data_IF_744759334147
#
_entry.id   IF_744759334147
#
_cell.length_a   1.000
_cell.length_b   1.000
_cell.length_c   1.000
_cell.angle_alpha   90.00
_cell.angle_beta   90.00
_cell.angle_gamma   90.00
#
_symmetry.space_group_name_H-M   'P 1'
#
loop_
_entity.id
_entity.type
_entity.pdbx_description
1 polymer ?
#
# COMPACT_ATOMS: atom_id res chain seq x y z
N UNK A 1 23.30 10.72 -5.04
CA UNK A 1 23.09 9.64 -5.46
C UNK A 1 22.62 9.13 -4.21
N UNK A 2 21.81 8.81 -3.34
CA UNK A 2 21.28 7.66 -2.26
C UNK A 2 20.90 6.70 -2.19
N UNK A 3 21.81 5.71 -1.53
CA UNK A 3 21.73 4.30 -2.50
C UNK A 3 20.03 3.51 -2.01
N UNK A 4 19.68 2.70 -2.53
CA UNK A 4 18.42 2.03 -2.51
C UNK A 4 17.92 1.47 -1.24
N UNK A 5 19.17 0.81 -0.26
CA UNK A 5 19.41 0.60 1.30
C UNK A 5 19.20 1.76 1.82
N UNK A 6 20.18 2.99 2.32
CA UNK A 6 19.19 3.89 2.58
C UNK A 6 18.59 4.67 2.25
N UNK A 7 17.63 4.42 1.07
CA UNK A 7 16.40 5.30 1.24
C UNK A 7 15.66 4.29 1.85
N UNK A 8 15.82 3.08 2.02
CA UNK A 8 14.80 2.13 3.21
C UNK A 8 15.37 2.42 4.61
N UNK A 9 16.22 2.60 4.63
CA UNK A 9 16.51 2.80 5.79
C UNK A 9 15.45 4.16 6.88
N UNK A 10 15.87 5.12 5.98
CA UNK A 10 14.83 6.21 6.59
C UNK A 10 13.26 7.08 5.91
N UNK A 11 13.07 5.46 5.71
CA UNK A 11 11.55 5.33 5.44
C UNK A 11 10.49 5.13 6.49
N UNK A 12 9.65 5.46 7.19
CA UNK A 12 8.89 5.28 8.17
C UNK A 12 8.49 3.89 8.19
N UNK A 13 7.44 4.13 6.67
CA UNK A 13 6.84 2.31 6.01
C UNK A 13 7.43 1.82 5.82
N UNK A 14 9.13 1.83 5.56
CA UNK A 14 10.08 0.76 5.29
C UNK A 14 10.03 -0.69 6.03
N UNK A 15 9.10 -1.93 5.81
CA UNK A 15 9.61 -2.93 6.56
C UNK A 15 11.39 -2.88 7.25
N UNK A 16 12.40 -2.87 6.41
CA UNK A 16 13.43 -2.74 6.54
C UNK A 16 13.82 -2.01 7.66
N UNK A 17 13.34 -0.78 7.48
CA UNK A 17 13.56 0.43 9.07
C UNK A 17 12.87 -0.37 10.26
N UNK A 18 11.52 -0.71 9.81
CA UNK A 18 10.40 -0.81 11.43
C UNK A 18 11.40 -2.32 11.93
N UNK A 19 11.77 -3.18 11.03
CA UNK A 19 12.64 -4.23 11.94
C UNK A 19 13.86 -3.86 12.61
N UNK A 20 14.77 -2.80 12.17
CA UNK A 20 15.74 -2.36 12.49
C UNK A 20 15.36 -1.65 13.47
N UNK A 21 14.42 -0.85 13.79
CA UNK A 21 13.92 -0.16 14.88
C UNK A 21 13.39 -1.11 16.20
N UNK A 22 13.01 -1.91 15.66
CA UNK A 22 12.00 -3.08 16.49
C UNK A 22 13.21 -3.69 17.45
N UNK A 23 14.48 -3.74 16.68
CA UNK A 23 15.30 -5.02 17.05
C UNK A 23 16.35 -3.94 17.79
N UNK A 24 16.75 -2.75 17.69
CA UNK A 24 17.16 -1.84 18.32
C UNK A 24 16.31 -1.67 19.66
N UNK A 25 15.48 -1.03 19.71
CA UNK A 25 14.67 -0.68 20.97
C UNK A 25 14.64 -1.68 21.55
N UNK A 26 14.54 -3.00 20.96
CA UNK A 26 14.22 -4.27 21.87
C UNK A 26 15.00 -4.77 22.90
N UNK A 27 16.36 -4.65 22.32
CA UNK A 27 17.44 -5.00 22.68
C UNK A 27 18.20 -3.67 23.80
N UNK A 28 17.83 -2.72 23.69
CA UNK A 28 18.34 -1.66 24.89
C UNK A 28 17.74 -2.11 26.47
N UNK A 29 16.48 -2.71 26.55
CA UNK A 29 16.17 -3.13 28.20
C UNK A 29 16.90 -4.34 28.44
N UNK A 30 17.67 -4.81 27.76
CA UNK A 30 18.70 -5.98 28.09
C UNK A 30 20.03 -6.19 28.49
N UNK A 31 20.29 -4.57 28.43
CA UNK A 31 21.45 -4.41 28.79
C UNK A 31 21.14 -3.57 30.41
N UNK A 32 22.02 -3.60 31.89
CA UNK A 32 21.77 -3.15 32.88
C UNK A 32 22.47 -2.26 33.25
N UNK A 33 21.90 -1.02 33.14
CA UNK A 33 23.00 -0.02 33.23
C UNK A 33 24.00 -0.19 34.90
N UNK A 34 22.87 -0.20 35.48
CA UNK A 34 24.09 -0.54 37.10
C UNK A 34 25.04 -1.57 36.91
N UNK A 35 25.09 -2.52 36.57
CA UNK A 35 26.28 -3.20 36.71
C UNK A 35 28.03 -2.22 35.29
N UNK A 36 27.52 -1.80 34.89
CA UNK A 36 28.07 -0.70 34.14
C UNK A 36 29.06 0.17 34.78
N UNK A 37 30.27 0.45 34.31
CA UNK A 37 31.10 1.56 34.97
C UNK A 37 30.68 2.84 34.17
N UNK A 38 31.19 3.90 34.74
CA UNK A 38 30.86 5.37 34.91
C UNK A 38 30.52 5.90 33.11
N UNK A 39 32.01 5.30 32.31
CA UNK A 39 32.41 5.62 30.99
C UNK A 39 31.44 5.04 30.58
N UNK A 40 31.07 3.73 30.20
CA UNK A 40 30.33 2.60 29.72
C UNK A 40 28.95 3.31 29.80
N UNK A 41 28.17 3.44 30.76
CA UNK A 41 26.94 4.14 31.21
C UNK A 41 26.72 5.34 30.49
N UNK A 42 27.54 6.63 30.39
CA UNK A 42 27.43 7.15 29.95
C UNK A 42 27.56 7.43 27.97
N UNK A 43 28.28 6.50 27.48
CA UNK A 43 28.35 5.81 25.97
C UNK A 43 26.75 5.14 25.56
N UNK A 44 26.23 4.78 27.05
CA UNK A 44 24.97 3.68 26.19
C UNK A 44 24.27 4.70 26.30
N UNK A 45 23.62 6.00 27.04
CA UNK A 45 23.20 7.30 27.42
C UNK A 45 23.25 8.08 26.42
N UNK A 46 24.73 7.86 25.53
CA UNK A 46 24.40 8.58 24.05
C UNK A 46 24.27 7.69 23.11
N UNK A 47 24.30 6.38 23.06
CA UNK A 47 23.69 5.61 22.05
C UNK A 47 22.25 5.79 22.08
N UNK A 48 21.62 5.62 22.89
CA UNK A 48 20.15 5.41 23.37
C UNK A 48 19.70 6.68 22.82
N UNK A 49 20.49 8.17 23.46
CA UNK A 49 19.73 9.00 23.17
C UNK A 49 19.83 9.51 21.04
N UNK A 50 21.16 9.46 20.81
CA UNK A 50 21.29 9.04 18.91
C UNK A 50 19.96 8.16 18.39
N UNK A 51 19.93 7.06 18.89
CA UNK A 51 18.96 6.26 18.22
C UNK A 51 17.69 6.55 18.47
N UNK A 52 17.21 7.06 19.68
CA UNK A 52 16.02 8.12 19.88
C UNK A 52 16.24 8.91 18.72
N UNK A 53 16.80 9.85 18.96
CA UNK A 53 16.86 11.12 17.64
C UNK A 53 16.90 11.05 16.29
N UNK A 54 17.35 9.76 16.27
CA UNK A 54 17.55 8.91 14.45
C UNK A 54 15.49 8.64 14.08
N UNK A 55 15.30 8.00 15.17
CA UNK A 55 13.94 7.49 15.36
C UNK A 55 12.98 8.20 14.92
N UNK A 56 12.77 9.63 15.69
CA UNK A 56 12.10 11.08 15.80
C UNK A 56 12.43 11.44 14.73
N UNK A 57 13.38 11.63 14.20
CA UNK A 57 13.75 12.46 12.23
C UNK A 57 13.12 11.48 11.82
N UNK A 58 13.08 10.50 11.82
CA UNK A 58 12.74 9.25 10.61
C UNK A 58 10.94 9.39 10.71
N UNK A 59 10.25 9.53 11.57
CA UNK A 59 9.11 9.38 12.36
C UNK A 59 8.08 10.64 12.22
N UNK A 60 9.10 12.11 12.27
CA UNK A 60 8.11 12.95 12.37
C UNK A 60 7.75 13.40 10.58
N UNK A 61 6.97 14.03 10.73
CA UNK A 61 6.16 14.34 9.43
C UNK A 61 6.58 15.07 8.12
N UNK A 62 6.76 14.83 7.12
CA UNK A 62 7.70 14.76 5.96
C UNK A 62 7.08 16.20 5.51
N UNK A 63 5.89 16.73 6.01
CA UNK A 63 5.37 17.97 5.24
C UNK A 63 5.43 19.14 5.21
N UNK A 64 6.41 19.53 5.88
CA UNK A 64 7.37 20.82 6.54
C UNK A 64 7.96 21.17 5.32
N UNK A 65 7.74 22.21 4.40
CA UNK A 65 8.30 23.05 3.08
C UNK A 65 9.17 24.31 4.05
N UNK A 66 9.79 23.96 5.48
CA UNK A 66 9.91 25.37 5.79
C UNK A 66 11.64 25.09 6.02
N UNK A 67 12.54 26.27 5.92
CA UNK A 67 13.75 26.58 5.47
C UNK A 67 15.47 25.25 6.06
N UNK A 68 14.34 24.89 7.67
CA UNK A 68 14.78 23.88 8.58
C UNK A 68 14.60 22.87 8.14
N UNK A 69 15.14 21.35 7.47
CA UNK A 69 14.20 20.11 7.82
C UNK A 69 13.84 19.76 9.20
N UNK A 70 12.64 20.30 9.10
CA UNK A 70 11.81 20.75 10.62
C UNK A 70 12.37 18.92 11.18
N UNK A 71 12.61 17.81 10.47
CA UNK A 71 13.11 16.39 10.65
C UNK A 71 14.53 16.50 11.87
N UNK A 72 15.40 17.19 11.24
CA UNK A 72 16.60 17.17 12.08
C UNK A 72 16.76 18.12 13.57
N UNK A 73 15.63 19.06 13.51
CA UNK A 73 15.18 20.05 14.36
C UNK A 73 14.70 18.96 15.46
N UNK A 74 13.70 18.33 15.08
CA UNK A 74 13.08 16.85 15.72
C UNK A 74 14.07 16.19 16.49
N UNK A 75 14.66 15.52 15.99
CA UNK A 75 15.64 14.52 16.16
C UNK A 75 16.52 15.12 17.05
N UNK A 76 17.05 16.07 16.86
CA UNK A 76 17.80 16.98 17.72
C UNK A 76 17.66 17.34 18.87
N UNK A 77 15.85 17.46 19.10
CA UNK A 77 15.52 18.12 19.88
C UNK A 77 15.52 16.95 20.88
N UNK A 78 14.66 15.51 20.43
CA UNK A 78 14.60 14.34 21.03
C UNK A 78 15.69 13.97 22.00
N UNK A 79 16.91 13.95 20.79
CA UNK A 79 18.46 13.73 21.48
C UNK A 79 18.23 14.59 22.75
N UNK A 80 18.23 15.39 22.59
CA UNK A 80 19.08 16.21 24.09
C UNK A 80 18.12 16.08 25.52
N UNK A 81 16.51 15.60 24.30
CA UNK A 81 15.87 15.44 26.33
C UNK A 81 15.75 13.94 26.78
N UNK A 82 16.31 12.89 25.59
CA UNK A 82 16.64 11.76 26.23
C UNK A 82 17.88 11.91 27.00
N UNK A 83 19.12 12.51 26.45
CA UNK A 83 20.26 12.70 26.98
C UNK A 83 20.08 13.16 28.80
N UNK A 84 19.49 14.42 28.26
CA UNK A 84 18.95 14.92 29.79
C UNK A 84 18.14 14.55 31.05
N UNK A 85 17.45 13.44 30.60
CA UNK A 85 16.71 12.29 31.57
C UNK A 85 17.35 11.55 31.40
N UNK A 86 18.42 10.80 30.94
CA UNK A 86 19.48 9.93 31.14
C UNK A 86 19.37 9.03 32.32
N UNK A 87 19.37 9.93 33.38
CA UNK A 87 19.59 9.70 35.17
C UNK A 87 18.45 8.89 35.68
N UNK A 88 17.47 9.71 35.00
CA UNK A 88 15.84 9.83 35.84
C UNK A 88 15.49 8.67 34.65
N UNK A 89 16.15 8.37 33.78
CA UNK A 89 15.53 6.96 33.04
C UNK A 89 16.46 5.76 33.87
N UNK A 90 17.53 5.64 34.09
CA UNK A 90 18.13 4.37 35.38
C UNK A 90 17.59 4.64 36.54
N UNK A 91 16.97 5.19 37.08
CA UNK A 91 15.80 5.51 38.52
C UNK A 91 14.56 5.00 38.18
N UNK A 92 13.48 4.89 36.92
CA UNK A 92 12.93 4.50 36.15
C UNK A 92 12.36 3.11 35.84
N UNK A 93 13.94 2.75 35.15
CA UNK A 93 14.27 1.20 34.94
C UNK A 93 14.26 0.06 35.66
N UNK A 94 15.07 0.63 36.90
CA UNK A 94 15.28 -0.01 38.72
C UNK A 94 14.33 0.47 38.81
N UNK A 95 13.11 0.86 39.06
CA UNK A 95 11.94 0.39 39.58
C UNK A 95 11.13 -0.55 38.80
N UNK A 96 11.23 -0.01 37.77
CA UNK A 96 10.25 -1.24 36.40
C UNK A 96 10.83 -2.35 36.86
N UNK A 97 11.85 -2.67 36.70
CA UNK A 97 12.53 -4.09 37.26
C UNK A 97 12.20 -4.69 38.79
N UNK A 98 12.32 -3.74 39.44
CA UNK A 98 11.58 -4.44 41.20
C UNK A 98 10.57 -4.44 40.86
N UNK A 99 9.59 -3.75 40.35
CA UNK A 99 7.94 -3.92 40.33
C UNK A 99 7.81 -5.70 39.80
N UNK A 100 8.57 -5.97 38.19
CA UNK A 100 8.71 -7.25 37.74
C UNK A 100 8.62 -7.92 38.74
N UNK A 101 9.91 -7.81 39.13
CA UNK A 101 10.48 -8.85 40.37
C UNK A 101 9.63 -8.84 41.52
N UNK A 102 9.23 -8.49 42.26
CA UNK A 102 8.09 -8.38 43.19
C UNK A 102 6.27 -9.08 42.81
N UNK A 103 6.34 -8.78 41.36
CA UNK A 103 5.34 -9.17 40.51
C UNK A 103 5.67 -10.87 40.28
N UNK A 104 6.47 -11.23 40.77
CA UNK A 104 7.43 -12.87 40.78
C UNK A 104 7.65 -13.21 39.43
N UNK A 105 7.71 -12.26 38.65
CA UNK A 105 8.41 -12.49 37.05
C UNK A 105 10.04 -12.93 37.25
N UNK A 106 10.29 -13.85 36.66
CA UNK A 106 11.81 -15.01 36.92
C UNK A 106 12.82 -13.96 35.99
N UNK A 107 12.48 -13.28 34.90
CA UNK A 107 13.44 -12.36 33.67
C UNK A 107 12.69 -11.29 33.54
N UNK A 108 12.89 -10.28 34.35
CA UNK A 108 12.45 -8.42 34.22
C UNK A 108 12.97 -7.99 32.81
N UNK A 109 14.22 -7.98 32.42
CA UNK A 109 14.90 -7.89 31.86
C UNK A 109 14.28 -8.18 30.72
N UNK A 110 14.02 -9.71 30.28
CA UNK A 110 13.57 -9.83 28.65
C UNK A 110 11.57 -9.64 28.11
N UNK A 111 10.99 -9.70 29.41
CA UNK A 111 9.91 -8.70 29.75
C UNK A 111 10.16 -7.62 29.35
N UNK A 112 10.31 -6.77 29.67
CA UNK A 112 11.23 -5.20 29.40
C UNK A 112 11.24 -5.09 27.56
N UNK A 113 12.38 -5.91 27.31
CA UNK A 113 12.76 -5.97 25.75
C UNK A 113 11.65 -6.37 25.12
N UNK A 114 10.97 -7.35 25.12
CA UNK A 114 9.59 -8.06 25.05
C UNK A 114 8.59 -6.51 24.29
N UNK A 115 8.22 -5.91 25.62
CA UNK A 115 7.60 -5.22 25.46
C UNK A 115 7.53 -4.26 24.73
N UNK A 116 8.87 -3.29 25.01
CA UNK A 116 9.33 -2.38 24.15
C UNK A 116 9.31 -2.95 22.70
N UNK A 117 9.81 -4.06 22.10
CA UNK A 117 9.93 -4.38 20.66
C UNK A 117 8.30 -4.20 20.49
N UNK A 118 7.26 -4.73 21.25
CA UNK A 118 5.81 -4.39 21.33
C UNK A 118 5.57 -3.80 20.88
N UNK A 119 5.53 -2.71 21.90
CA UNK A 119 5.31 -1.02 21.35
C UNK A 119 6.03 -0.16 20.09
N UNK A 120 7.26 -0.38 19.99
CA UNK A 120 7.87 -0.48 19.03
C UNK A 120 7.48 -0.76 17.70
N UNK A 121 7.33 -1.77 17.55
CA UNK A 121 6.49 -2.60 16.50
C UNK A 121 4.66 -2.32 15.92
N UNK A 122 4.47 -1.78 17.24
CA UNK A 122 3.04 -1.26 17.06
C UNK A 122 2.76 -0.19 16.44
N UNK A 123 4.14 0.84 16.95
CA UNK A 123 4.01 1.86 16.27
C UNK A 123 4.45 2.13 14.69
N UNK A 124 5.28 0.83 14.35
CA UNK A 124 6.01 0.97 13.21
C UNK A 124 4.53 0.41 12.62
N UNK A 125 3.56 -0.15 12.90
CA UNK A 125 2.40 -0.48 12.07
C UNK A 125 1.29 0.29 11.86
N UNK A 126 0.84 1.53 13.19
CA UNK A 126 0.36 2.90 12.99
C UNK A 126 1.24 3.91 11.83
N UNK A 127 2.69 3.93 11.75
CA UNK A 127 2.65 4.61 10.99
C UNK A 127 3.19 4.24 9.72
N UNK A 128 2.74 2.86 9.33
CA UNK A 128 2.77 2.18 8.12
C UNK A 128 1.21 2.64 7.56
N UNK A 129 0.44 2.46 8.44
CA UNK A 129 -1.13 2.56 8.19
C UNK A 129 -1.72 3.91 7.27
N UNK A 130 -1.02 4.73 8.36
CA UNK A 130 -1.09 6.09 8.18
C UNK A 130 -0.01 6.67 6.68
N UNK A 131 0.70 6.25 6.85
CA UNK A 131 1.39 6.59 5.21
C UNK A 131 0.44 6.02 4.18
N UNK A 132 0.22 4.76 4.26
CA UNK A 132 -0.75 3.91 2.69
C UNK A 132 -2.19 5.08 2.99
N UNK A 133 -2.49 5.41 3.91
CA UNK A 133 -3.75 6.37 3.85
C UNK A 133 -3.31 7.83 3.41
N UNK A 134 -1.82 8.60 3.74
CA UNK A 134 -1.76 9.53 3.07
C UNK A 134 -1.58 9.37 1.57
N UNK A 135 -0.83 8.31 1.07
CA UNK A 135 -1.00 7.82 -0.64
C UNK A 135 -2.43 7.65 -1.16
N UNK A 136 -3.47 6.89 -0.33
CA UNK A 136 -4.38 7.38 -0.91
C UNK A 136 -4.88 8.23 -1.03
N UNK A 137 -4.88 9.09 -0.56
CA UNK A 137 -5.64 10.12 -0.10
C UNK A 137 -4.62 11.45 -1.08
N UNK A 138 -3.14 11.09 -1.42
CA UNK A 138 -2.74 12.26 -2.21
C UNK A 138 -2.85 11.84 -3.58
N UNK A 139 -3.52 10.53 -4.35
CA UNK A 139 -3.76 10.02 -5.32
C UNK A 139 -5.33 10.71 -5.45
N UNK A 140 -6.29 10.36 -4.48
CA UNK A 140 -7.88 10.82 -4.72
C UNK A 140 -7.73 12.34 -4.99
N UNK A 141 -6.85 13.21 -4.28
CA UNK A 141 -7.03 14.59 -4.65
C UNK A 141 -6.67 14.56 -6.13
N UNK A 142 -5.72 14.08 -7.10
CA UNK A 142 -5.79 14.43 -8.15
C UNK A 142 -6.63 13.48 -9.18
N UNK A 143 -7.84 13.02 -8.33
CA UNK A 143 -8.85 12.39 -9.66
C UNK A 143 -9.64 13.53 -10.27
N UNK A 144 -9.42 12.93 -11.65
CA UNK A 144 -10.54 13.91 -12.23
C UNK A 144 -11.91 12.69 -13.14
N UNK A 145 -13.04 13.27 -12.61
CA UNK A 145 -14.22 12.39 -13.35
C UNK A 145 -14.87 12.90 -14.83
N UNK A 146 -14.78 12.14 -15.62
CA UNK A 146 -15.39 12.06 -16.87
C UNK A 146 -16.51 11.29 -17.49
N UNK A 147 -17.18 11.75 -18.14
CA UNK A 147 -18.09 10.59 -18.61
C UNK A 147 -17.37 9.88 -19.08
N UNK A 148 -17.70 8.19 -19.28
CA UNK A 148 -16.89 7.36 -19.81
C UNK A 148 -16.80 7.06 -21.52
N UNK A 149 -15.82 7.12 -22.25
CA UNK A 149 -15.59 7.33 -23.16
C UNK A 149 -16.50 6.37 -24.35
N UNK A 150 -16.88 6.63 -25.46
CA UNK A 150 -17.55 5.90 -26.20
C UNK A 150 -17.46 4.78 -26.75
N UNK A 151 -15.77 4.13 -26.63
CA UNK A 151 -15.40 3.37 -27.17
C UNK A 151 -15.42 2.17 -25.78
N UNK A 152 -15.08 2.95 -24.74
CA UNK A 152 -15.36 2.17 -23.22
C UNK A 152 -16.70 1.38 -22.90
N UNK A 153 -17.68 2.68 -23.05
CA UNK A 153 -18.91 2.21 -22.56
C UNK A 153 -19.18 1.28 -23.98
N UNK A 154 -19.03 1.05 -24.83
CA UNK A 154 -19.54 0.28 -26.14
C UNK A 154 -18.89 -0.91 -25.82
N UNK A 155 -17.80 -1.26 -25.36
CA UNK A 155 -16.84 -2.10 -25.04
C UNK A 155 -17.13 -2.94 -24.01
N UNK A 156 -17.26 -2.36 -22.45
CA UNK A 156 -17.94 -2.45 -21.63
C UNK A 156 -19.53 -3.24 -21.84
N UNK A 157 -20.17 -2.18 -22.25
CA UNK A 157 -21.88 -2.70 -22.43
C UNK A 157 -22.02 -4.57 -23.14
N UNK A 158 -20.76 -4.58 -24.90
CA UNK A 158 -20.65 -5.77 -25.14
C UNK A 158 -20.64 -6.84 -24.80
N UNK A 159 -19.24 -6.52 -23.73
CA UNK A 159 -19.10 -7.77 -22.74
C UNK A 159 -20.24 -8.28 -22.04
N UNK A 160 -20.51 -7.38 -21.07
CA UNK A 160 -22.03 -7.62 -20.29
C UNK A 160 -22.47 -8.34 -21.22
N UNK A 161 -23.36 -7.92 -22.20
CA UNK A 161 -24.72 -8.50 -23.28
C UNK A 161 -23.80 -9.47 -23.75
N UNK A 162 -22.96 -9.97 -24.08
CA UNK A 162 -22.46 -11.15 -24.77
C UNK A 162 -23.13 -12.63 -24.82
N UNK A 163 -23.33 -12.68 -23.55
CA UNK A 163 -24.38 -13.63 -23.37
C UNK A 163 -24.66 -13.64 -21.50
N UNK A 164 -25.96 -14.09 -21.34
CA UNK A 164 -26.62 -14.63 -20.12
C UNK A 164 -25.83 -14.83 -18.35
N UNK A 165 -25.29 -14.04 -17.77
CA UNK A 165 -24.20 -14.02 -16.82
C UNK A 165 -24.94 -13.64 -15.49
N UNK A 166 -24.84 -14.19 -14.45
CA UNK A 166 -24.98 -13.72 -13.08
C UNK A 166 -24.64 -12.54 -12.89
N UNK A 167 -24.98 -11.40 -12.40
CA UNK A 167 -24.70 -10.10 -12.06
C UNK A 167 -24.21 -8.91 -13.43
N UNK A 168 -24.84 -9.47 -14.27
CA UNK A 168 -24.73 -8.55 -15.89
C UNK A 168 -25.83 -7.77 -15.92
N UNK A 169 -26.89 -7.83 -15.37
CA UNK A 169 -27.87 -6.76 -15.56
C UNK A 169 -27.55 -5.64 -14.63
N UNK A 170 -27.21 -5.88 -13.39
CA UNK A 170 -26.65 -4.99 -12.33
C UNK A 170 -25.55 -4.12 -12.77
N UNK A 171 -24.36 -4.78 -13.00
CA UNK A 171 -23.20 -4.00 -13.63
C UNK A 171 -23.81 -3.27 -15.17
N UNK A 172 -25.04 -3.54 -15.91
CA UNK A 172 -25.51 -2.52 -16.84
C UNK A 172 -25.74 -1.57 -15.84
N UNK A 173 -26.60 -1.58 -15.40
CA UNK A 173 -27.40 -0.49 -14.40
C UNK A 173 -26.03 0.72 -14.12
N UNK A 174 -25.02 -0.34 -13.30
CA UNK A 174 -24.04 0.86 -13.31
C UNK A 174 -23.33 1.66 -14.28
N UNK A 175 -23.42 0.84 -15.33
CA UNK A 175 -22.44 1.62 -16.46
C UNK A 175 -22.76 2.87 -16.45
N UNK A 176 -24.40 2.85 -16.66
CA UNK A 176 -25.36 3.73 -17.61
C UNK A 176 -24.66 5.15 -16.59
N UNK A 177 -24.46 4.90 -15.54
CA UNK A 177 -24.49 6.22 -14.55
C UNK A 177 -23.15 6.68 -14.30
N UNK A 178 -22.00 5.54 -14.19
CA UNK A 178 -20.69 5.28 -14.11
C UNK A 178 -19.81 6.76 -15.06
N UNK A 179 -18.70 6.65 -13.94
CA UNK A 179 -18.14 7.89 -14.45
C UNK A 179 -16.20 7.23 -14.79
N UNK A 180 -15.59 7.74 -15.39
CA UNK A 180 -14.21 7.25 -16.09
C UNK A 180 -13.40 8.26 -14.86
N UNK A 181 -12.54 7.66 -14.19
CA UNK A 181 -11.56 8.05 -13.66
C UNK A 181 -10.09 8.23 -14.49
N UNK A 182 -9.64 9.49 -14.98
CA UNK A 182 -8.14 9.87 -15.25
C UNK A 182 -7.49 10.42 -14.83
N UNK A 183 -5.90 10.41 -15.06
CA UNK A 183 -5.10 10.92 -14.43
C UNK A 183 -4.13 11.51 -15.41
N UNK A 184 -4.28 11.44 -16.51
CA UNK A 184 -3.51 12.23 -17.91
C UNK A 184 -4.56 12.43 -19.05
N UNK A 185 -3.69 13.49 -19.93
CA UNK A 185 -4.48 13.52 -21.60
C UNK A 185 -3.72 12.28 -22.26
N UNK A 186 -3.36 10.94 -21.70
CA UNK A 186 -3.22 10.09 -22.83
C UNK A 186 -4.33 8.98 -22.93
N UNK A 187 -3.51 8.40 -23.61
CA UNK A 187 -4.36 6.70 -24.02
C UNK A 187 -4.03 6.07 -22.80
N UNK A 188 -4.66 5.56 -22.27
CA UNK A 188 -4.70 4.24 -21.18
C UNK A 188 -5.35 2.92 -21.65
N UNK A 189 -4.53 1.58 -21.26
CA UNK A 189 -4.64 0.49 -21.74
C UNK A 189 -5.83 0.24 -20.28
N UNK A 190 -6.06 1.11 -19.28
CA UNK A 190 -7.35 0.66 -18.30
C UNK A 190 -7.96 1.82 -18.08
N UNK A 191 -9.26 1.55 -18.07
CA UNK A 191 -9.97 2.48 -17.81
C UNK A 191 -10.93 2.20 -16.46
N UNK A 192 -10.71 3.01 -15.77
CA UNK A 192 -10.93 2.79 -14.26
C UNK A 192 -12.19 3.97 -14.11
N UNK A 193 -13.59 3.26 -13.43
CA UNK A 193 -14.91 3.93 -13.19
C UNK A 193 -14.56 3.88 -12.10
N UNK A 194 -15.49 5.20 -11.48
CA UNK A 194 -15.78 5.53 -10.35
C UNK A 194 -18.05 5.14 -10.94
N UNK A 195 -18.23 4.24 -9.46
CA UNK A 195 -20.16 3.91 -9.76
C UNK A 195 -20.39 4.47 -8.38
N UNK A 196 -21.66 4.90 -8.13
CA UNK A 196 -22.22 5.37 -6.95
C UNK A 196 -22.66 4.07 -6.37
N UNK A 197 -22.54 4.70 -4.67
CA UNK A 197 -22.88 3.55 -3.86
C UNK A 197 -24.46 3.00 -3.32
N UNK A 198 -25.33 3.89 -4.36
CA UNK A 198 -26.54 3.13 -4.27
C UNK A 198 -27.08 2.25 -5.04
N UNK A 199 -26.07 1.68 -6.23
CA UNK A 199 -26.78 1.06 -7.15
C UNK A 199 -26.86 -0.55 -6.18
N UNK A 200 -27.28 -1.15 -7.32
CA UNK A 200 -27.55 -3.09 -6.98
C UNK A 200 -26.01 -3.39 -7.25
N UNK A 201 -25.47 -4.31 -6.41
CA UNK A 201 -24.56 -5.20 -6.61
C UNK A 201 -24.31 -6.21 -7.31
N UNK A 202 -23.25 -6.47 -8.44
CA UNK A 202 -23.44 -7.85 -8.83
C UNK A 202 -22.81 -8.72 -7.93
N UNK A 203 -23.17 -10.17 -8.34
CA UNK A 203 -23.13 -11.35 -7.17
C UNK A 203 -22.19 -12.09 -8.30
N UNK A 204 -21.07 -12.83 -7.79
CA UNK A 204 -19.91 -12.46 -6.95
C UNK A 204 -19.51 -11.03 -6.82
N UNK A 205 -19.03 -10.17 -5.60
CA UNK A 205 -18.79 -9.31 -5.56
C UNK A 205 -17.06 -8.73 -5.88
N UNK A 206 -16.49 -9.87 -5.78
CA UNK A 206 -14.99 -9.82 -6.30
C UNK A 206 -14.46 -10.78 -7.44
N UNK A 207 -14.71 -10.35 -8.79
CA UNK A 207 -14.20 -11.22 -9.64
C UNK A 207 -13.37 -10.60 -10.96
N UNK A 208 -12.82 -11.05 -12.12
CA UNK A 208 -13.12 -10.99 -13.63
C UNK A 208 -13.87 -11.58 -13.82
N UNK A 209 -14.92 -10.25 -14.76
CA UNK A 209 -16.25 -10.92 -15.17
C UNK A 209 -15.87 -12.23 -16.30
N UNK A 210 -16.41 -13.27 -16.47
CA UNK A 210 -16.01 -14.43 -17.13
C UNK A 210 -16.42 -14.22 -18.84
N UNK A 211 -16.57 -12.94 -19.07
CA UNK A 211 -16.78 -12.87 -20.96
C UNK A 211 -15.47 -11.94 -21.22
N UNK A 212 -14.48 -12.42 -22.21
CA UNK A 212 -13.27 -11.67 -22.48
C UNK A 212 -13.37 -10.99 -23.82
N UNK A 213 -13.07 -10.48 -24.01
CA UNK A 213 -13.17 -10.15 -25.83
C UNK A 213 -11.64 -10.25 -26.51
N UNK A 214 -11.87 -10.88 -26.91
CA UNK A 214 -10.14 -11.24 -27.65
C UNK A 214 -9.83 -9.80 -29.20
N UNK A 215 -8.62 -9.65 -29.33
CA UNK A 215 -8.74 -9.06 -30.44
C UNK A 215 -7.20 -8.94 -31.11
N UNK A 216 -6.78 -8.62 -31.68
CA UNK A 216 -5.09 -8.79 -32.35
C UNK A 216 -4.70 -7.49 -32.77
N UNK A 217 -3.70 -6.87 -32.06
CA UNK A 217 -3.06 -5.65 -32.14
C UNK A 217 -2.48 -5.36 -33.28
N UNK A 218 -2.02 -4.37 -34.00
CA UNK A 218 -1.82 -3.59 -34.89
C UNK A 218 -0.40 -4.59 -35.00
N UNK A 219 0.52 -4.54 -34.50
CA UNK A 219 1.88 -5.27 -34.38
C UNK A 219 1.27 -7.18 -34.59
N UNK A 220 0.42 -7.63 -34.35
CA UNK A 220 0.40 -8.91 -34.56
C UNK A 220 0.14 -9.68 -32.70
N UNK A 221 0.53 -8.73 -31.75
CA UNK A 221 0.23 -9.49 -30.78
C UNK A 221 -1.13 -10.09 -30.12
N UNK A 222 -1.71 -11.23 -29.71
CA UNK A 222 -3.10 -11.64 -29.33
C UNK A 222 -3.17 -10.45 -27.55
N UNK A 223 -4.09 -9.69 -27.80
CA UNK A 223 -4.64 -9.23 -26.68
C UNK A 223 -6.38 -9.56 -26.51
N UNK A 224 -6.04 -9.12 -24.73
CA UNK A 224 -7.67 -9.25 -24.36
C UNK A 224 -7.97 -8.29 -23.54
N UNK A 225 -9.65 -8.21 -23.82
CA UNK A 225 -10.20 -7.15 -22.89
C UNK A 225 -10.69 -7.69 -21.65
N UNK A 226 -10.47 -7.46 -20.53
CA UNK A 226 -11.33 -7.84 -19.48
C UNK A 226 -12.14 -6.79 -18.29
N UNK A 227 -13.12 -7.15 -17.86
CA UNK A 227 -13.65 -6.64 -16.68
C UNK A 227 -13.92 -6.82 -15.67
N UNK A 228 -12.87 -5.92 -14.59
CA UNK A 228 -12.73 -6.24 -13.42
C UNK A 228 -14.35 -6.02 -12.49
N UNK A 229 -14.52 -6.48 -11.93
CA UNK A 229 -15.49 -6.65 -10.47
C UNK A 229 -15.26 -6.71 -8.95
N UNK A 230 -15.19 -5.48 -8.56
CA UNK A 230 -14.63 -5.26 -7.40
C UNK A 230 -15.87 -4.67 -6.13
N UNK A 231 -16.32 -5.08 -4.72
CA UNK A 231 -17.23 -5.01 -4.50
C UNK A 231 -18.68 -5.17 -4.94
N UNK A 232 -18.60 -5.99 -6.17
CA UNK A 232 -20.13 -6.09 -6.53
C UNK A 232 -20.37 -4.95 -8.17
N UNK A 233 -19.56 -3.76 -7.74
CA UNK A 233 -19.44 -2.65 -9.05
C UNK A 233 -18.39 -2.79 -10.11
N UNK A 234 -18.47 -2.53 -10.76
CA UNK A 234 -17.26 -2.09 -12.22
C UNK A 234 -16.17 -1.82 -11.47
N UNK A 235 -15.23 -1.88 -11.84
CA UNK A 235 -14.15 -1.05 -11.04
C UNK A 235 -13.33 -0.65 -12.49
N UNK A 236 -12.85 -1.52 -13.25
CA UNK A 236 -12.37 -1.25 -14.19
C UNK A 236 -12.05 -2.01 -15.74
N UNK A 237 -11.84 -1.28 -16.83
CA UNK A 237 -11.69 -2.37 -18.12
C UNK A 237 -10.43 -2.07 -18.19
N UNK A 238 -9.49 -3.71 -18.45
CA UNK A 238 -8.37 -3.70 -18.76
C UNK A 238 -8.22 -3.97 -20.04
N UNK A 239 -7.17 -4.21 -20.97
CA UNK A 239 -6.14 -4.99 -22.34
C UNK A 239 -5.11 -5.38 -21.24
N UNK A 240 -5.54 -6.49 -21.37
CA UNK A 240 -3.70 -7.53 -21.13
C UNK A 240 -3.40 -8.02 -22.30
N UNK A 241 -2.17 -8.51 -22.23
CA UNK A 241 -2.16 -9.95 -23.08
C UNK A 241 -2.65 -11.21 -22.56
N UNK A 242 -3.12 -11.91 -24.16
CA UNK A 242 -3.33 -13.43 -23.78
C UNK A 242 -2.59 -14.29 -22.55
N UNK A 243 -1.44 -14.00 -23.33
CA UNK A 243 -0.37 -14.93 -22.51
C UNK A 243 0.70 -14.06 -21.46
N UNK A 244 0.46 -14.44 -20.32
CA UNK A 244 1.03 -14.02 -19.40
C UNK A 244 2.49 -13.81 -19.51
N UNK A 245 3.10 -14.18 -19.94
CA UNK A 245 4.48 -14.30 -20.80
C UNK A 245 5.08 -13.11 -21.03
N UNK A 246 4.05 -12.43 -21.91
CA UNK A 246 3.93 -10.90 -22.39
C UNK A 246 4.48 -9.83 -21.08
N UNK A 247 5.09 -9.05 -21.78
CA UNK A 247 5.06 -7.31 -21.04
C UNK A 247 3.78 -6.91 -20.45
N UNK A 248 4.22 -6.66 -18.57
CA UNK A 248 3.01 -6.36 -18.08
C UNK A 248 2.25 -5.27 -18.20
N UNK A 249 2.63 -4.45 -19.64
CA UNK A 249 2.26 -3.20 -19.75
C UNK A 249 1.90 -2.86 -21.23
N UNK A 250 0.87 -2.90 -22.27
CA UNK A 250 0.87 -2.96 -23.64
C UNK A 250 0.64 -1.27 -23.67
N UNK A 251 0.38 -0.25 -23.02
CA UNK A 251 0.15 1.01 -23.42
C UNK A 251 1.24 1.82 -24.31
N UNK A 252 2.43 0.97 -24.24
CA UNK A 252 2.87 1.53 -24.97
C UNK A 252 3.45 1.40 -26.79
N UNK A 253 2.00 0.11 -26.83
CA UNK A 253 1.61 -0.73 -28.19
C UNK A 253 0.26 -0.23 -28.71
N UNK A 254 -0.28 0.76 -28.09
CA UNK A 254 -1.65 0.91 -28.06
C UNK A 254 -1.75 2.45 -28.51
N UNK A 255 -2.68 2.97 -28.68
CA UNK A 255 -3.12 4.50 -29.18
C UNK A 255 -4.55 4.46 -28.62
N UNK A 256 -5.34 3.36 -28.52
CA UNK A 256 -6.97 3.57 -28.73
C UNK A 256 -7.53 1.76 -28.47
N UNK A 257 -8.54 2.32 -28.02
CA UNK A 257 -9.50 0.60 -27.40
C UNK A 257 -9.99 -0.03 -29.06
N UNK A 258 -9.66 -1.02 -28.38
CA UNK A 258 -10.49 -2.04 -30.45
C UNK A 258 -11.65 -1.80 -30.38
N UNK A 259 -12.02 -1.55 -31.73
CA UNK A 259 -13.60 -1.72 -32.29
C UNK A 259 -14.13 -2.65 -32.11
N UNK A 260 -15.52 -3.18 -31.85
CA UNK A 260 -16.45 -3.93 -31.90
C UNK A 260 -16.54 -5.12 -32.90
N UNK A 261 -16.04 -4.47 -34.30
CA UNK A 261 -16.00 -5.57 -34.85
C UNK A 261 -14.37 -6.34 -35.22
N UNK A 262 -13.61 -5.92 -34.27
CA UNK A 262 -12.05 -6.25 -34.26
C UNK A 262 -12.11 -7.83 -32.91
N UNK A 263 -12.85 -7.28 -32.04
CA UNK A 263 -13.06 -8.46 -31.23
C UNK A 263 -13.78 -10.00 -31.69
N UNK A 264 -13.63 -10.93 -30.69
CA UNK A 264 -14.08 -12.23 -30.71
C UNK A 264 -14.47 -12.30 -28.91
N UNK A 265 -15.64 -12.37 -28.78
CA UNK A 265 -16.21 -13.01 -27.50
C UNK A 265 -15.77 -14.29 -26.97
N UNK A 266 -15.18 -14.07 -25.87
CA UNK A 266 -15.02 -16.07 -25.27
C UNK A 266 -15.56 -15.78 -23.81
N UNK A 267 -16.37 -17.09 -23.53
CA UNK A 267 -16.68 -17.16 -21.98
C UNK A 267 -15.62 -18.37 -21.38
N UNK A 268 -15.47 -17.59 -20.42
CA UNK A 268 -14.17 -18.69 -19.31
C UNK A 268 -15.21 -19.47 -18.80
N UNK A 269 -14.91 -20.69 -18.22
CA UNK A 269 -15.14 -21.62 -18.05
C UNK A 269 -14.83 -21.87 -16.42
N UNK A 270 -15.49 -22.42 -15.42
CA UNK A 270 -15.07 -23.13 -14.07
C UNK A 270 -13.70 -24.49 -14.91
N UNK A 271 -13.58 -24.84 -15.72
CA UNK A 271 -12.20 -25.35 -15.74
C UNK A 271 -11.15 -24.86 -15.90
N UNK A 272 -11.18 -23.61 -16.07
CA UNK A 272 -10.36 -23.03 -16.88
C UNK A 272 -10.39 -22.60 -18.36
N UNK A 273 -11.25 -23.09 -19.25
CA UNK A 273 -10.96 -23.01 -20.48
C UNK A 273 -12.21 -22.05 -21.37
N UNK A 274 -11.49 -21.01 -22.30
CA UNK A 274 -12.08 -20.50 -22.77
C UNK A 274 -13.49 -21.25 -24.52
N UNK A 275 -14.42 -20.25 -24.15
CA UNK A 275 -15.11 -20.58 -25.32
C UNK A 275 -15.36 -19.60 -25.70
N UNK A 276 -15.46 -19.48 -27.56
CA UNK A 276 -16.04 -18.54 -28.27
C UNK A 276 -17.67 -18.52 -28.15
N UNK A 277 -18.08 -17.31 -28.05
CA UNK A 277 -19.52 -17.11 -27.87
C UNK A 277 -20.09 -16.07 -29.40
N UNK A 278 -20.81 -17.23 -30.31
CA UNK A 278 -20.99 -16.76 -31.63
C UNK A 278 -22.59 -15.68 -31.08
N UNK A 279 -22.29 -14.62 -30.94
CA UNK A 279 -23.15 -13.56 -31.44
C UNK A 279 -24.10 -13.52 -32.60
#
# INVERSE_FOLDING_TARGET
MVSKEQASLTDPASPVFGFVATAVMGALPLIDPFKLNSTTRRALHAATAAATGIYTAVTVDRNSTTLVPFRAVAGLAATAVALRFADAGDALDSRMVQKLRSAGVKYPRRWMAAGSAALTFAAFLADRAAARKEEYEAVSGLERLQPVGPAVHNLTESILRATDVAGAGALLAQLDVAQEIYWDDGFSSTAQFRVPDELPRAVPHNQVFPVRALYTAPNGLPLQVLLQVFDGKIDHLAIDAVDPEYPDSVDDLLDAWPDLSAVIYVLERPDGRTTPIHS
#
